data_IF_132859913881
#
_entry.id   IF_132859913881
#
_cell.length_a   1.000
_cell.length_b   1.000
_cell.length_c   1.000
_cell.angle_alpha   90.00
_cell.angle_beta   90.00
_cell.angle_gamma   90.00
#
_symmetry.space_group_name_H-M   'P 1'
#
loop_
_entity.id
_entity.type
_entity.pdbx_description
1 polymer ?
#
# COMPACT_ATOMS: atom_id res chain seq x y z
N UNK A 1 -25.09 6.92 10.18
CA UNK A 1 -23.41 7.10 10.30
C UNK A 1 -23.11 7.90 9.67
N UNK A 2 -22.39 8.71 10.25
CA UNK A 2 -22.09 9.97 9.69
C UNK A 2 -20.50 9.14 8.75
N UNK A 3 -20.30 8.83 7.50
CA UNK A 3 -20.10 8.54 6.60
C UNK A 3 -18.74 9.40 6.21
N UNK A 4 -17.89 9.50 7.12
CA UNK A 4 -16.06 10.16 6.59
C UNK A 4 -16.19 9.68 4.99
N UNK A 5 -16.06 10.80 4.21
CA UNK A 5 -15.48 10.66 2.57
C UNK A 5 -14.78 9.89 2.45
N UNK A 6 -14.47 8.57 2.15
CA UNK A 6 -13.76 7.51 1.24
C UNK A 6 -12.88 8.26 0.46
N UNK A 7 -11.47 8.27 0.73
CA UNK A 7 -10.78 8.78 0.18
C UNK A 7 -9.87 7.45 -0.55
N UNK A 8 -9.88 7.21 -2.33
CA UNK A 8 -9.30 6.20 -2.98
C UNK A 8 -8.09 6.78 -3.50
N UNK A 9 -6.92 5.87 -2.96
CA UNK A 9 -5.49 6.34 -3.72
C UNK A 9 -5.23 6.40 -5.17
N UNK A 10 -5.20 6.96 -5.85
CA UNK A 10 -4.33 7.31 -7.24
C UNK A 10 -4.21 5.99 -7.98
N UNK A 11 -2.96 5.16 -7.53
CA UNK A 11 -2.55 3.64 -7.46
C UNK A 11 -3.87 2.81 -7.83
N UNK A 12 -5.06 3.24 -6.48
CA UNK A 12 -6.12 1.90 -6.20
C UNK A 12 -7.00 1.89 -7.19
N UNK A 13 -7.44 3.39 -7.53
CA UNK A 13 -8.28 3.32 -8.69
C UNK A 13 -8.34 3.28 -10.28
N UNK A 14 -6.61 3.44 -10.41
CA UNK A 14 -6.31 3.32 -11.61
C UNK A 14 -6.00 2.06 -12.31
N UNK A 15 -5.94 1.12 -11.20
CA UNK A 15 -6.13 -0.29 -11.26
C UNK A 15 -7.48 -0.78 -12.33
N UNK A 16 -8.37 -0.51 -11.61
CA UNK A 16 -9.79 -0.08 -12.39
C UNK A 16 -10.33 0.12 -14.01
N UNK A 17 -9.69 1.09 -13.92
CA UNK A 17 -9.72 2.02 -15.33
C UNK A 17 -8.71 0.91 -16.29
N UNK A 18 -8.50 0.20 -15.91
CA UNK A 18 -7.24 -1.27 -17.39
C UNK A 18 -6.21 -0.36 -17.93
N UNK A 19 -5.57 0.79 -17.18
CA UNK A 19 -4.53 1.41 -17.91
C UNK A 19 -3.30 0.75 -17.34
N UNK A 20 -2.20 0.95 -18.06
CA UNK A 20 -0.95 0.11 -18.21
C UNK A 20 -0.03 0.83 -16.60
N UNK A 21 0.57 0.68 -16.51
CA UNK A 21 1.33 0.81 -15.16
C UNK A 21 2.30 2.03 -15.86
N UNK A 22 2.17 3.21 -15.22
CA UNK A 22 3.18 4.47 -15.27
C UNK A 22 2.81 4.97 -16.65
N UNK A 23 1.88 4.39 -17.72
CA UNK A 23 1.23 5.46 -18.58
C UNK A 23 -0.27 6.58 -17.50
N UNK A 24 0.10 7.90 -17.97
CA UNK A 24 -0.77 9.08 -17.63
C UNK A 24 -1.53 8.77 -18.34
N UNK A 25 -2.96 9.05 -17.50
CA UNK A 25 -4.33 9.16 -17.84
C UNK A 25 -4.54 10.54 -19.39
N UNK A 26 -5.13 10.32 -19.86
CA UNK A 26 -6.21 11.72 -20.32
C UNK A 26 -6.54 12.44 -19.67
N UNK A 27 -6.95 13.69 -20.14
CA UNK A 27 -7.07 14.85 -18.91
C UNK A 27 -8.89 14.66 -18.71
N UNK A 28 -9.12 14.12 -19.71
CA UNK A 28 -10.99 13.38 -19.91
C UNK A 28 -10.70 12.50 -19.27
N UNK A 29 -10.50 11.22 -19.12
CA UNK A 29 -10.20 10.11 -18.26
C UNK A 29 -9.70 10.40 -16.32
N UNK A 30 -8.95 11.14 -16.61
CA UNK A 30 -8.79 12.01 -15.31
C UNK A 30 -9.74 12.41 -14.39
N UNK A 31 -10.25 13.46 -15.31
CA UNK A 31 -11.82 14.08 -14.91
C UNK A 31 -13.17 13.03 -14.47
N UNK A 32 -13.44 12.13 -15.66
CA UNK A 32 -14.21 11.35 -15.54
C UNK A 32 -14.25 10.65 -13.98
N UNK A 33 -13.09 10.05 -13.78
CA UNK A 33 -13.09 9.09 -12.55
C UNK A 33 -12.96 10.10 -11.32
N UNK A 34 -12.64 11.13 -11.46
CA UNK A 34 -12.32 12.09 -10.23
C UNK A 34 -14.15 12.66 -9.81
N UNK A 35 -14.48 12.71 -11.36
CA UNK A 35 -15.98 13.12 -10.74
C UNK A 35 -16.98 12.01 -10.23
N UNK A 36 -16.67 10.96 -11.08
CA UNK A 36 -17.27 9.30 -10.24
C UNK A 36 -17.06 9.19 -8.71
N UNK A 37 -15.84 9.38 -7.83
CA UNK A 37 -14.95 9.50 -6.66
C UNK A 37 -16.01 10.54 -5.76
N UNK A 38 -16.38 11.40 -6.53
CA UNK A 38 -16.65 12.61 -5.34
C UNK A 38 -18.28 12.00 -5.42
N UNK A 39 -18.86 11.74 -6.86
CA UNK A 39 -20.54 10.94 -6.57
C UNK A 39 -20.88 9.86 -5.58
N UNK A 40 -19.65 8.87 -5.69
CA UNK A 40 -19.59 7.93 -4.83
C UNK A 40 -19.83 8.56 -3.47
N UNK A 41 -19.03 9.41 -3.28
CA UNK A 41 -18.86 10.38 -1.79
C UNK A 41 -19.84 10.66 -1.33
N UNK A 42 -20.71 11.63 -2.24
CA UNK A 42 -21.94 12.44 -1.98
C UNK A 42 -23.01 11.41 -1.85
N UNK A 43 -23.40 10.55 -2.89
CA UNK A 43 -24.76 9.72 -3.10
C UNK A 43 -24.87 8.49 -2.70
N UNK A 44 -23.43 7.53 -2.80
CA UNK A 44 -22.92 5.98 -2.92
C UNK A 44 -23.68 5.52 -1.64
N UNK A 45 -23.99 6.33 -0.24
CA UNK A 45 -23.92 5.39 0.98
C UNK A 45 -22.82 4.26 1.30
N UNK A 46 -21.71 4.43 1.52
CA UNK A 46 -20.97 3.44 1.42
C UNK A 46 -20.75 2.93 2.50
N UNK A 47 -20.39 1.39 2.98
CA UNK A 47 -20.79 1.30 4.09
C UNK A 47 -19.98 -0.21 4.81
N UNK A 48 -19.64 -0.23 5.81
CA UNK A 48 -18.81 -1.76 6.15
C UNK A 48 -19.79 -1.91 7.70
N UNK A 49 -19.22 -3.47 7.87
CA UNK A 49 -20.11 -4.36 8.70
C UNK A 49 -18.56 -5.19 9.49
N UNK A 50 -18.35 -5.19 10.34
CA UNK A 50 -17.17 -6.15 11.01
C UNK A 50 -18.02 -7.23 12.05
N UNK A 51 -17.59 -8.18 11.78
CA UNK A 51 -18.38 -9.59 13.26
C UNK A 51 -17.84 -9.34 14.45
N UNK A 52 -18.37 -10.01 15.64
CA UNK A 52 -17.96 -10.06 16.58
C UNK A 52 -16.66 -11.27 16.03
N UNK A 53 -15.48 -11.30 16.74
CA UNK A 53 -14.46 -12.44 16.46
C UNK A 53 -15.07 -13.71 16.91
N UNK A 54 -14.53 -14.98 16.26
CA UNK A 54 -15.05 -16.22 16.36
C UNK A 54 -14.02 -16.92 16.43
N UNK A 55 -13.66 -17.84 17.63
CA UNK A 55 -12.20 -18.30 17.21
C UNK A 55 -12.58 -19.67 16.13
N UNK A 56 -11.36 -20.19 15.89
CA UNK A 56 -11.36 -20.97 15.00
C UNK A 56 -10.10 -22.35 15.07
N UNK A 57 -10.37 -23.20 14.66
CA UNK A 57 -9.63 -24.26 14.27
C UNK A 57 -9.51 -24.44 12.80
N UNK A 58 -8.11 -24.98 12.72
CA UNK A 58 -7.63 -25.31 11.33
C UNK A 58 -6.68 -26.95 11.15
N UNK A 59 -7.42 -27.75 10.02
CA UNK A 59 -7.26 -28.92 10.05
C UNK A 59 -6.76 -29.76 8.73
N UNK A 60 -5.76 -29.38 8.19
CA UNK A 60 -5.50 -29.60 6.69
C UNK A 60 -5.82 -28.61 6.02
N UNK A 61 -6.84 -28.15 5.19
CA UNK A 61 -7.69 -27.13 4.23
C UNK A 61 -8.93 -26.76 4.86
N UNK A 62 -9.47 -27.29 6.15
CA UNK A 62 -10.58 -27.05 6.89
C UNK A 62 -10.64 -26.27 7.81
N UNK A 63 -11.62 -25.48 7.53
CA UNK A 63 -11.45 -24.47 8.55
C UNK A 63 -12.80 -24.48 9.65
N UNK A 64 -12.40 -24.59 10.69
CA UNK A 64 -14.24 -24.73 12.08
C UNK A 64 -14.17 -23.67 12.77
N UNK A 65 -15.34 -22.81 12.87
CA UNK A 65 -15.61 -21.79 13.39
C UNK A 65 -16.27 -22.45 14.85
N UNK A 66 -16.08 -22.11 16.03
CA UNK A 66 -16.48 -22.35 17.22
C UNK A 66 -17.76 -22.21 17.07
N UNK A 67 -19.00 -21.90 16.42
CA UNK A 67 -19.97 -21.94 16.08
C UNK A 67 -20.33 -22.74 15.09
N UNK A 68 -19.93 -23.70 14.79
CA UNK A 68 -20.23 -24.72 13.59
C UNK A 68 -20.07 -24.41 12.66
N UNK A 69 -19.71 -23.34 11.71
CA UNK A 69 -19.71 -23.23 10.38
C UNK A 69 -18.05 -23.63 9.83
N UNK A 70 -17.97 -24.33 9.04
CA UNK A 70 -16.89 -24.83 8.72
C UNK A 70 -16.68 -24.75 6.86
N UNK A 71 -15.67 -24.70 6.09
CA UNK A 71 -15.88 -24.34 5.15
C UNK A 71 -14.23 -25.53 4.44
N UNK A 72 -14.10 -25.20 3.06
CA UNK A 72 -12.48 -25.72 3.15
C UNK A 72 -12.21 -24.42 2.09
N UNK A 73 -10.60 -24.36 2.33
CA UNK A 73 -10.14 -23.65 1.50
C UNK A 73 -8.41 -23.36 2.39
N UNK A 74 -7.73 -24.10 0.97
CA UNK A 74 -6.26 -23.99 0.49
C UNK A 74 -5.06 -22.69 1.07
N UNK A 75 -5.78 -21.66 0.54
CA UNK A 75 -4.56 -20.81 0.64
C UNK A 75 -5.48 -20.06 2.05
N UNK A 76 -6.61 -19.73 2.70
CA UNK A 76 -6.96 -19.73 3.73
C UNK A 76 -6.27 -20.16 4.93
N UNK A 77 -6.26 -21.81 4.68
CA UNK A 77 -6.22 -22.57 5.97
C UNK A 77 -4.56 -22.42 6.22
N UNK A 78 -3.44 -22.21 5.18
CA UNK A 78 -2.34 -22.26 5.19
C UNK A 78 -2.02 -20.39 6.20
N UNK A 79 -3.22 -19.41 5.54
CA UNK A 79 -2.49 -18.13 6.08
C UNK A 79 -2.29 -18.23 7.60
N UNK A 80 -4.09 -19.20 7.53
CA UNK A 80 -4.29 -18.96 8.94
C UNK A 80 -3.18 -20.08 10.34
N UNK A 81 -2.46 -20.50 9.27
CA UNK A 81 -1.75 -21.34 9.73
C UNK A 81 -0.19 -20.51 10.14
N UNK A 82 0.51 -20.20 9.22
CA UNK A 82 1.18 -19.39 9.58
C UNK A 82 1.23 -18.09 9.94
N UNK A 83 0.30 -17.18 9.91
CA UNK A 83 -0.19 -16.73 11.02
C UNK A 83 -0.66 -16.52 12.42
N UNK A 84 -0.41 -18.07 12.63
CA UNK A 84 -0.94 -18.62 13.79
C UNK A 84 -2.28 -18.30 14.24
N UNK A 85 -2.99 -17.94 13.66
CA UNK A 85 -4.22 -17.61 13.78
C UNK A 85 -5.25 -18.39 14.33
N UNK A 86 -5.89 -17.64 15.74
CA UNK A 86 -6.77 -18.62 16.43
C UNK A 86 -8.43 -18.42 16.35
N UNK A 87 -8.43 -17.15 15.71
CA UNK A 87 -9.80 -16.82 15.69
C UNK A 87 -9.80 -16.07 14.30
N UNK A 88 -11.07 -15.71 14.04
CA UNK A 88 -11.27 -14.85 12.83
C UNK A 88 -12.34 -13.30 13.42
N UNK A 89 -12.08 -12.84 12.27
CA UNK A 89 -13.37 -11.93 12.28
C UNK A 89 -13.89 -11.50 10.34
N UNK A 90 -14.75 -12.13 10.25
CA UNK A 90 -16.19 -11.60 8.74
C UNK A 90 -16.26 -9.94 8.58
N UNK A 91 -16.05 -9.79 7.43
CA UNK A 91 -16.75 -8.52 7.18
C UNK A 91 -17.42 -8.58 5.81
N UNK A 92 -18.54 -7.42 5.98
CA UNK A 92 -18.69 -7.28 4.54
C UNK A 92 -18.81 -5.34 4.30
N UNK A 93 -18.59 -5.21 3.17
CA UNK A 93 -18.53 -3.92 2.46
C UNK A 93 -19.22 -3.75 0.91
N UNK A 94 -19.85 -2.46 0.71
CA UNK A 94 -20.35 -2.37 0.13
C UNK A 94 -20.37 -0.96 -0.76
N UNK A 95 -19.72 -0.60 -1.89
CA UNK A 95 -20.34 0.91 -2.10
C UNK A 95 -21.68 1.70 -2.27
N UNK A 96 -22.96 0.61 -2.22
CA UNK A 96 -23.49 1.20 -1.60
C UNK A 96 -24.92 0.25 -2.85
N UNK A 97 -25.91 0.17 -2.28
CA UNK A 97 -27.30 0.41 -3.57
C UNK A 97 -27.44 1.70 -4.90
N UNK A 98 -26.86 2.45 -4.19
CA UNK A 98 -27.26 3.94 -5.06
C UNK A 98 -26.62 4.26 -6.10
N UNK A 99 -25.11 3.77 -5.82
CA UNK A 99 -24.24 3.58 -7.20
C UNK A 99 -24.58 2.58 -8.00
N UNK A 100 -25.30 1.49 -7.83
CA UNK A 100 -25.70 0.36 -8.88
C UNK A 100 -26.97 1.04 -9.76
N UNK A 101 -28.02 1.30 -8.74
CA UNK A 101 -29.00 2.13 -9.39
C UNK A 101 -28.77 3.21 -10.46
N UNK A 102 -27.22 4.15 -10.16
CA UNK A 102 -27.20 5.22 -11.14
C UNK A 102 -26.08 4.59 -12.26
N UNK A 103 -25.70 3.38 -12.04
CA UNK A 103 -25.11 3.12 -13.15
C UNK A 103 -26.00 2.32 -14.16
N UNK A 104 -26.88 1.76 -13.84
CA UNK A 104 -28.11 1.26 -14.49
C UNK A 104 -28.54 2.64 -14.98
N UNK A 105 -28.50 3.61 -14.59
CA UNK A 105 -29.55 5.00 -15.12
C UNK A 105 -28.88 5.64 -16.16
N UNK A 106 -27.23 5.46 -16.02
CA UNK A 106 -26.40 6.02 -17.23
C UNK A 106 -26.28 4.88 -17.82
N UNK A 107 -26.76 3.67 -17.85
CA UNK A 107 -26.36 2.90 -18.99
C UNK A 107 -27.71 3.12 -20.42
N UNK A 108 -28.83 3.40 -19.21
CA UNK A 108 -30.50 3.44 -19.90
C UNK A 108 -30.59 4.79 -20.60
N UNK A 109 -29.69 5.70 -20.44
CA UNK A 109 -29.04 7.10 -20.61
C UNK A 109 -28.35 7.09 -22.02
N UNK A 110 -27.56 6.19 -22.37
CA UNK A 110 -26.62 5.95 -23.66
C UNK A 110 -25.27 6.67 -23.19
N UNK A 111 -25.18 6.95 -21.65
CA UNK A 111 -23.81 7.49 -21.07
C UNK A 111 -22.80 6.25 -20.51
N UNK A 112 -22.18 4.97 -21.13
CA UNK A 112 -21.36 3.95 -20.99
C UNK A 112 -19.83 4.58 -20.60
N UNK A 113 -19.24 6.15 -20.82
CA UNK A 113 -18.32 6.35 -20.53
C UNK A 113 -18.44 6.53 -18.89
N UNK A 114 -19.45 7.55 -18.64
CA UNK A 114 -19.98 7.70 -17.12
C UNK A 114 -20.00 6.70 -16.65
N UNK A 115 -20.82 5.43 -17.06
CA UNK A 115 -20.93 4.32 -16.11
C UNK A 115 -19.81 3.52 -15.94
N UNK A 116 -18.72 3.40 -16.71
CA UNK A 116 -17.77 2.35 -16.68
C UNK A 116 -17.03 3.38 -15.53
N UNK A 117 -16.90 4.97 -15.69
CA UNK A 117 -15.91 5.30 -14.37
C UNK A 117 -16.50 5.49 -13.20
N UNK A 118 -18.01 5.19 -12.91
CA UNK A 118 -18.74 5.00 -11.61
C UNK A 118 -18.52 3.99 -11.13
N UNK A 119 -18.54 2.47 -12.25
CA UNK A 119 -18.42 1.29 -12.27
C UNK A 119 -16.78 1.07 -11.49
N UNK A 120 -16.10 1.46 -11.86
CA UNK A 120 -14.44 1.68 -11.79
C UNK A 120 -14.12 2.37 -10.24
N UNK A 121 -14.85 3.59 -10.15
CA UNK A 121 -14.66 4.47 -8.82
C UNK A 121 -15.36 3.50 -7.63
N UNK A 122 -16.78 2.75 -8.01
CA UNK A 122 -17.34 2.30 -7.20
C UNK A 122 -16.12 0.46 -6.80
N UNK A 123 -15.74 -0.18 -7.52
CA UNK A 123 -15.18 -1.33 -6.90
C UNK A 123 -14.16 -0.76 -6.40
N UNK A 124 -13.17 0.49 -6.81
CA UNK A 124 -12.24 1.08 -5.99
C UNK A 124 -12.27 1.39 -4.54
N UNK A 125 -13.70 1.82 -4.06
CA UNK A 125 -14.09 2.32 -3.19
C UNK A 125 -14.25 1.33 -2.19
N UNK A 126 -15.33 0.23 -2.69
CA UNK A 126 -15.37 -0.68 -1.95
C UNK A 126 -13.87 -1.61 -1.23
N UNK A 127 -12.89 -1.39 -2.31
CA UNK A 127 -11.49 -2.46 -1.92
C UNK A 127 -11.01 -1.31 -0.75
N UNK A 128 -11.09 -0.05 -1.29
CA UNK A 128 -10.39 1.02 -0.12
C UNK A 128 -11.47 0.78 1.48
N UNK A 129 -12.24 0.03 1.46
CA UNK A 129 -13.16 0.14 2.39
C UNK A 129 -12.41 -1.31 3.44
N UNK A 130 -12.53 -2.19 2.65
CA UNK A 130 -11.45 -3.44 3.29
C UNK A 130 -10.35 -2.91 3.97
N UNK A 131 -9.55 -1.86 2.94
CA UNK A 131 -8.53 -1.56 3.89
C UNK A 131 -8.79 -0.89 5.04
N UNK A 132 -9.10 0.06 5.02
CA UNK A 132 -9.88 0.65 6.02
C UNK A 132 -10.09 -0.08 7.15
N UNK A 133 -11.38 -0.90 7.19
CA UNK A 133 -12.12 -2.32 7.91
C UNK A 133 -10.89 -2.63 8.94
N UNK A 134 -9.79 -3.04 7.94
CA UNK A 134 -8.43 -3.76 8.38
C UNK A 134 -7.88 -3.29 9.24
N UNK A 135 -7.49 -2.22 9.05
CA UNK A 135 -7.23 -0.67 10.01
C UNK A 135 -7.91 -1.08 11.51
N UNK A 136 -9.06 -0.67 10.88
CA UNK A 136 -10.04 -0.58 12.16
C UNK A 136 -9.77 -1.42 12.85
N UNK A 137 -9.43 -2.92 12.35
CA UNK A 137 -9.73 -4.43 13.51
C UNK A 137 -7.80 -4.29 14.10
N UNK A 138 -6.78 -3.91 12.95
CA UNK A 138 -5.80 -3.66 14.42
C UNK A 138 -5.29 -2.90 14.89
N UNK A 139 -5.97 -1.53 14.79
CA UNK A 139 -5.50 -0.66 15.76
C UNK A 139 -7.02 -0.91 17.23
N UNK A 140 -8.06 -1.71 16.93
CA UNK A 140 -8.79 -2.20 18.29
C UNK A 140 -8.01 -3.79 19.13
N UNK A 141 -7.84 -4.26 18.26
CA UNK A 141 -6.63 -5.11 18.39
C UNK A 141 -5.09 -5.09 18.92
N UNK A 142 -4.48 -3.69 18.98
CA UNK A 142 -3.22 -3.60 18.90
C UNK A 142 -2.75 -3.58 20.64
N UNK A 143 -4.10 -3.25 21.67
CA UNK A 143 -3.82 -3.83 23.26
C UNK A 143 -3.78 -5.27 23.10
N UNK A 144 -4.22 -6.02 22.84
CA UNK A 144 -4.03 -7.45 22.60
C UNK A 144 -2.93 -8.40 22.05
N UNK A 145 -1.80 -7.69 21.39
CA UNK A 145 -0.78 -7.78 21.06
C UNK A 145 -1.15 -8.25 19.58
N UNK A 146 -2.50 -8.64 18.98
CA UNK A 146 -3.26 -9.02 17.75
C UNK A 146 -2.87 -8.10 16.69
N UNK A 147 -3.28 -8.71 15.15
CA UNK A 147 -3.10 -8.04 14.14
C UNK A 147 -4.13 -8.46 12.78
N UNK A 148 -4.91 -7.96 12.44
CA UNK A 148 -5.15 -9.01 11.06
C UNK A 148 -4.27 -9.40 9.83
N UNK A 149 -4.68 -10.86 9.61
CA UNK A 149 -3.74 -11.05 8.45
C UNK A 149 -4.75 -9.96 6.99
N UNK A 150 -3.95 -10.45 5.84
CA UNK A 150 -4.52 -10.11 4.33
C UNK A 150 -5.94 -11.02 4.70
N UNK A 151 -7.08 -10.38 4.10
CA UNK A 151 -8.18 -11.43 3.70
C UNK A 151 -8.53 -12.14 2.46
N UNK A 152 -9.11 -13.26 2.62
CA UNK A 152 -9.73 -14.52 1.69
C UNK A 152 -10.70 -14.05 1.86
N UNK A 153 -11.17 -14.38 0.19
CA UNK A 153 -12.56 -14.38 0.23
C UNK A 153 -13.51 -15.38 -0.61
N UNK A 154 -14.73 -16.39 -0.42
CA UNK A 154 -15.32 -17.32 -1.28
C UNK A 154 -15.01 -16.99 -2.91
N UNK A 155 -14.20 -17.76 -3.51
CA UNK A 155 -14.27 -17.86 -4.67
C UNK A 155 -12.40 -17.77 -5.43
N UNK A 156 -11.85 -17.06 -3.85
CA UNK A 156 -10.34 -17.16 -4.10
C UNK A 156 -9.93 -18.71 -4.25
N UNK A 157 -8.47 -18.60 -4.21
CA UNK A 157 -7.71 -19.97 -5.01
C UNK A 157 -7.81 -20.99 -3.66
N UNK A 158 -9.13 -22.32 -3.85
CA UNK A 158 -9.00 -22.75 -3.21
C UNK A 158 -10.09 -22.82 -2.02
N UNK A 159 -10.94 -21.60 -2.27
CA UNK A 159 -11.79 -21.46 -1.65
C UNK A 159 -13.37 -21.27 -2.71
N UNK A 160 -14.36 -22.55 -2.44
CA UNK A 160 -15.65 -22.46 -3.17
C UNK A 160 -16.29 -21.57 -3.02
N UNK A 161 -16.80 -20.88 -3.92
CA UNK A 161 -17.76 -19.58 -4.54
C UNK A 161 -18.58 -19.79 -3.67
N UNK A 162 -19.61 -21.13 -3.36
CA UNK A 162 -20.52 -21.48 -2.85
C UNK A 162 -20.36 -21.64 -1.43
N UNK A 163 -19.22 -21.17 -1.22
CA UNK A 163 -20.01 -20.70 0.79
C UNK A 163 -19.82 -19.68 1.20
N UNK A 164 -20.02 -18.95 -0.30
CA UNK A 164 -20.38 -16.93 0.43
C UNK A 164 -21.22 -16.88 1.21
N UNK A 165 -23.01 -18.23 1.32
CA UNK A 165 -24.04 -17.98 2.06
C UNK A 165 -23.70 -18.18 2.71
N UNK A 166 -22.96 -19.02 3.81
CA UNK A 166 -22.24 -19.59 5.39
C UNK A 166 -21.78 -17.94 5.79
N UNK A 167 -20.87 -17.32 5.09
CA UNK A 167 -20.23 -16.28 5.24
C UNK A 167 -21.53 -15.01 5.37
N UNK A 168 -22.02 -14.82 4.61
CA UNK A 168 -23.28 -13.87 4.80
C UNK A 168 -24.47 -14.34 5.98
N UNK A 169 -25.01 -15.51 6.02
CA UNK A 169 -25.92 -15.75 6.85
C UNK A 169 -25.24 -15.96 8.35
N UNK A 170 -23.77 -16.29 8.37
CA UNK A 170 -23.42 -15.81 9.87
C UNK A 170 -23.25 -14.08 10.25
N UNK A 171 -22.94 -13.42 9.46
CA UNK A 171 -22.90 -11.80 9.18
C UNK A 171 -24.35 -11.70 9.26
N UNK A 172 -25.24 -12.04 8.57
CA UNK A 172 -26.62 -11.53 9.18
C UNK A 172 -27.09 -12.08 10.43
N UNK A 173 -26.38 -13.30 11.15
CA UNK A 173 -26.63 -13.44 12.55
C UNK A 173 -26.31 -12.79 13.40
N UNK A 174 -25.09 -11.46 13.30
CA UNK A 174 -24.54 -11.00 14.39
C UNK A 174 -25.93 -9.68 15.15
N UNK A 175 -26.00 -9.89 16.09
CA UNK A 175 -26.87 -8.71 16.85
C UNK A 175 -27.07 -7.15 15.87
N UNK A 176 -25.42 -7.14 15.48
CA UNK A 176 -25.30 -5.26 15.28
C UNK A 176 -25.55 -5.18 13.86
N UNK A 177 -25.73 -6.33 13.13
CA UNK A 177 -25.58 -6.44 11.72
C UNK A 177 -27.22 -5.51 11.04
N UNK A 178 -27.07 -4.38 9.94
CA UNK A 178 -27.63 -3.40 9.89
C UNK A 178 -29.09 -4.28 9.62
N UNK A 179 -30.16 -3.77 9.85
CA UNK A 179 -31.42 -4.67 9.51
C UNK A 179 -32.04 -3.86 8.14
N UNK A 180 -31.67 -2.78 8.11
CA UNK A 180 -31.95 -1.92 6.32
C UNK A 180 -30.76 -2.85 5.34
N UNK A 181 -29.97 -3.37 5.68
CA UNK A 181 -28.55 -3.64 4.86
C UNK A 181 -29.10 -4.59 3.96
N UNK A 182 -29.34 -3.83 2.72
CA UNK A 182 -30.19 -4.73 1.14
C UNK A 182 -28.68 -5.50 0.77
N UNK A 183 -27.95 -6.24 1.42
CA UNK A 183 -27.53 -6.88 0.61
C UNK A 183 -27.41 -8.43 0.63
N UNK A 184 -27.83 -8.95 -0.73
CA UNK A 184 -28.72 -10.43 -1.13
C UNK A 184 -28.00 -11.20 -1.80
N UNK A 185 -27.36 -12.36 -1.84
CA UNK A 185 -27.28 -13.16 -2.82
C UNK A 185 -28.14 -14.08 -3.66
N UNK A 186 -27.30 -13.90 -5.04
CA UNK A 186 -28.02 -14.45 -6.37
C UNK A 186 -28.21 -15.90 -6.19
N UNK A 187 -28.91 -16.24 -6.99
CA UNK A 187 -28.80 -17.38 -7.71
C UNK A 187 -27.16 -17.84 -7.90
N UNK A 188 -26.40 -17.11 -8.53
CA UNK A 188 -25.12 -17.51 -9.21
C UNK A 188 -24.43 -17.02 -7.97
N UNK A 189 -24.60 -17.46 -6.90
CA UNK A 189 -23.55 -16.95 -6.02
C UNK A 189 -23.29 -15.63 -5.91
N UNK A 190 -23.09 -14.46 -6.49
CA UNK A 190 -22.90 -13.03 -6.62
C UNK A 190 -23.77 -12.34 -5.68
N UNK A 191 -23.31 -11.56 -4.86
CA UNK A 191 -23.77 -10.20 -4.39
C UNK A 191 -24.42 -9.13 -4.82
N UNK A 192 -25.53 -8.77 -4.37
CA UNK A 192 -26.50 -7.43 -5.03
C UNK A 192 -26.64 -6.83 -3.80
N UNK A 193 -26.29 -5.27 -4.02
CA UNK A 193 -25.45 -4.80 -4.85
C UNK A 193 -23.63 -5.28 -5.28
N UNK A 194 -23.78 -5.20 -6.73
CA UNK A 194 -22.71 -5.80 -7.01
C UNK A 194 -21.26 -5.48 -6.67
N UNK A 195 -21.49 -4.05 -6.36
CA UNK A 195 -20.43 -3.77 -5.51
C UNK A 195 -19.78 -3.39 -4.05
N UNK A 196 -20.14 -5.13 -3.98
CA UNK A 196 -20.34 -5.61 -2.74
C UNK A 196 -19.03 -6.92 -2.02
N UNK A 197 -18.14 -6.82 -1.32
CA UNK A 197 -17.37 -8.27 -0.71
C UNK A 197 -17.36 -8.14 0.44
N UNK A 198 -17.60 -9.74 0.43
CA UNK A 198 -17.18 -10.17 1.83
C UNK A 198 -16.09 -10.86 2.00
N UNK A 199 -15.28 -10.69 3.17
CA UNK A 199 -14.15 -10.95 3.48
C UNK A 199 -13.98 -11.69 4.51
N UNK A 200 -13.06 -12.72 5.39
CA UNK A 200 -12.58 -13.17 6.30
C UNK A 200 -11.28 -12.70 6.78
N UNK A 201 -10.82 -12.22 7.49
CA UNK A 201 -9.38 -11.44 8.58
C UNK A 201 -9.22 -12.75 9.64
N UNK A 202 -8.14 -13.59 9.28
CA UNK A 202 -7.52 -14.19 10.67
C UNK A 202 -6.52 -13.02 11.60
N UNK A 203 -6.77 -13.23 12.62
CA UNK A 203 -6.45 -12.65 13.70
C UNK A 203 -5.28 -13.13 14.84
N UNK A 204 -3.90 -13.46 14.05
CA UNK A 204 -2.75 -13.43 14.54
C UNK A 204 -2.13 -12.52 15.86
N UNK A 205 -0.79 -12.99 16.41
CA UNK A 205 0.14 -11.93 17.20
C UNK A 205 1.00 -11.19 16.32
N UNK A 206 1.06 -9.60 16.68
CA UNK A 206 1.42 -8.85 15.85
C UNK A 206 2.71 -9.20 14.85
N UNK A 207 3.81 -9.42 15.83
CA UNK A 207 5.25 -9.63 15.13
C UNK A 207 4.96 -11.13 14.03
N UNK A 208 4.20 -12.16 14.19
CA UNK A 208 4.32 -13.05 13.37
C UNK A 208 3.48 -12.91 12.18
N UNK A 209 2.44 -12.25 12.11
CA UNK A 209 1.43 -11.19 11.25
C UNK A 209 2.04 -10.06 10.61
N UNK A 210 3.27 -9.33 11.11
CA UNK A 210 4.33 -8.36 10.20
C UNK A 210 5.59 -9.37 9.37
N UNK A 211 6.30 -10.43 10.42
CA UNK A 211 7.17 -11.23 9.61
C UNK A 211 6.36 -11.33 8.39
N UNK A 212 5.23 -12.60 8.28
CA UNK A 212 4.63 -13.30 7.05
C UNK A 212 4.12 -12.35 6.35
N UNK A 213 3.19 -11.33 6.36
CA UNK A 213 2.81 -10.22 5.49
C UNK A 213 3.65 -9.47 4.49
N UNK A 214 4.60 -9.03 5.19
CA UNK A 214 5.84 -8.47 4.62
C UNK A 214 6.52 -9.30 3.71
N UNK A 215 6.08 -10.72 2.88
CA UNK A 215 6.78 -11.52 1.58
C UNK A 215 5.53 -12.08 1.25
N UNK A 216 3.73 -11.85 1.62
CA UNK A 216 2.84 -13.00 1.34
C UNK A 216 2.27 -11.87 0.26
N UNK A 217 2.72 -11.15 -0.48
CA UNK A 217 1.50 -10.35 -1.33
C UNK A 217 1.85 -11.00 -2.67
N UNK A 218 0.53 -11.67 -3.04
CA UNK A 218 0.10 -12.21 -3.98
C UNK A 218 1.24 -11.85 -5.36
N UNK A 219 0.68 -10.21 -5.56
CA UNK A 219 1.80 -9.80 -7.10
C UNK A 219 3.00 -10.37 -7.20
N UNK A 220 3.75 -10.48 -6.16
CA UNK A 220 4.97 -10.93 -6.35
C UNK A 220 5.77 -11.92 -6.98
N UNK A 221 4.69 -13.05 -6.63
CA UNK A 221 4.47 -14.11 -6.85
C UNK A 221 3.98 -14.49 -8.23
N UNK A 222 3.12 -14.07 -8.97
CA UNK A 222 2.27 -14.33 -10.34
C UNK A 222 2.87 -13.69 -11.11
N UNK A 223 3.25 -14.57 -12.60
CA UNK A 223 4.10 -14.73 -13.86
C UNK A 223 3.25 -14.20 -14.43
N UNK A 224 1.89 -13.35 -13.86
CA UNK A 224 0.58 -12.62 -15.26
C UNK A 224 1.18 -11.42 -15.88
N UNK A 225 1.44 -11.37 -16.98
CA UNK A 225 2.11 -10.35 -17.91
C UNK A 225 1.55 -9.95 -19.06
N UNK A 226 1.06 -8.89 -19.78
CA UNK A 226 0.49 -7.19 -18.40
C UNK A 226 -0.64 -7.90 -17.47
N UNK A 227 -0.43 -7.02 -16.50
CA UNK A 227 -1.49 -7.25 -15.08
C UNK A 227 -2.08 -5.89 -14.96
N UNK A 228 -2.98 -5.35 -15.10
CA UNK A 228 -3.19 -4.38 -14.81
C UNK A 228 -3.83 -3.39 -12.96
N UNK A 229 -4.41 -4.78 -12.59
CA UNK A 229 -4.57 -5.26 -11.33
C UNK A 229 -2.83 -5.60 -10.40
N UNK A 230 -2.14 -5.54 -11.15
CA UNK A 230 -0.59 -5.73 -10.33
C UNK A 230 -0.15 -4.72 -9.36
N UNK A 231 -0.21 -5.42 -8.32
CA UNK A 231 0.56 -4.55 -6.70
C UNK A 231 1.94 -4.45 -6.71
N UNK A 232 2.45 -5.64 -6.99
CA UNK A 232 3.94 -5.72 -6.89
C UNK A 232 4.56 -6.23 -7.98
N UNK A 233 5.86 -5.99 -8.35
CA UNK A 233 6.26 -6.80 -9.67
C UNK A 233 6.28 -8.30 -9.37
N UNK A 234 6.86 -8.99 -10.54
CA UNK A 234 6.54 -10.22 -10.00
C UNK A 234 8.14 -10.19 -10.28
N UNK A 235 8.28 -11.82 -8.66
CA UNK A 235 10.14 -12.01 -8.42
C UNK A 235 11.05 -12.17 -9.87
N UNK A 236 10.41 -12.96 -10.62
CA UNK A 236 11.10 -13.33 -11.75
C UNK A 236 11.44 -12.80 -12.95
N UNK A 237 10.88 -11.45 -12.95
CA UNK A 237 11.01 -10.36 -13.44
C UNK A 237 12.67 -9.37 -12.97
N UNK A 238 11.99 -9.67 -11.47
CA UNK A 238 13.26 -9.08 -10.74
C UNK A 238 14.61 -9.87 -10.91
N UNK A 239 14.64 -11.22 -10.62
CA UNK A 239 15.41 -11.56 -10.97
C UNK A 239 16.10 -11.99 -12.16
N UNK A 240 15.18 -11.92 -13.23
CA UNK A 240 15.55 -11.96 -14.67
C UNK A 240 16.54 -10.67 -15.25
N UNK A 241 15.83 -9.58 -14.55
CA UNK A 241 16.56 -7.82 -14.41
C UNK A 241 18.14 -7.77 -13.66
N UNK A 242 18.11 -8.61 -13.05
CA UNK A 242 19.41 -9.15 -12.35
C UNK A 242 20.11 -9.91 -12.98
N UNK A 243 20.30 -10.59 -13.63
CA UNK A 243 20.97 -11.90 -14.85
C UNK A 243 20.90 -11.18 -15.74
N UNK A 244 20.78 -10.06 -16.22
CA UNK A 244 20.72 -8.96 -17.35
C UNK A 244 21.81 -7.99 -17.29
N UNK A 245 22.16 -7.75 -16.07
CA UNK A 245 23.27 -6.55 -16.37
C UNK A 245 24.48 -7.01 -15.83
N UNK A 246 24.43 -8.16 -15.89
CA UNK A 246 27.00 -8.68 -15.85
C UNK A 246 27.33 -8.57 -17.45
N UNK A 247 27.24 -6.97 -17.29
CA UNK A 247 28.47 -6.69 -18.05
C UNK A 247 29.27 -5.45 -16.67
N UNK A 248 30.67 -6.12 -16.64
CA UNK A 248 31.58 -5.47 -16.59
C UNK A 248 32.04 -4.44 -15.53
N UNK A 249 31.07 -3.76 -14.46
CA UNK A 249 31.90 -2.55 -13.89
C UNK A 249 31.93 -3.35 -12.05
N UNK A 250 32.81 -3.00 -11.65
CA UNK A 250 33.12 -2.86 -10.10
C UNK A 250 32.03 -2.71 -9.41
N UNK A 251 31.64 -4.07 -8.79
CA UNK A 251 30.76 -4.72 -8.13
C UNK A 251 30.99 -3.89 -6.54
N UNK A 252 30.02 -2.65 -6.30
CA UNK A 252 29.64 -2.11 -5.27
C UNK A 252 28.85 -3.27 -4.66
N UNK A 253 28.33 -3.43 -2.94
CA UNK A 253 27.36 -4.14 -2.21
C UNK A 253 26.65 -2.73 -2.07
N UNK A 254 25.23 -2.95 -2.82
CA UNK A 254 24.02 -1.69 -2.01
C UNK A 254 22.69 -2.06 -1.86
N UNK A 255 22.49 -2.09 -0.73
CA UNK A 255 21.38 -2.49 -0.13
C UNK A 255 20.14 -2.67 -0.72
N UNK A 256 19.89 -1.64 -1.89
CA UNK A 256 19.18 -1.41 -2.90
C UNK A 256 19.27 -2.14 -4.22
N UNK A 257 18.36 -2.66 -4.85
CA UNK A 257 18.59 -2.95 -5.87
C UNK A 257 18.66 -2.22 -7.49
N UNK A 258 20.14 -2.57 -8.04
CA UNK A 258 20.65 -1.94 -9.12
C UNK A 258 19.74 -0.81 -10.16
N UNK A 259 18.55 -1.87 -10.21
CA UNK A 259 17.19 -1.03 -11.18
C UNK A 259 16.54 0.23 -10.29
N UNK A 260 16.38 -0.16 -9.21
CA UNK A 260 16.14 1.15 -7.95
C UNK A 260 16.92 1.99 -8.34
N UNK A 261 18.47 1.90 -7.58
CA UNK A 261 19.16 3.22 -8.01
C UNK A 261 19.27 3.68 -9.09
N UNK A 262 19.50 3.17 -10.07
CA UNK A 262 19.29 3.53 -11.62
C UNK A 262 17.94 4.39 -11.64
N UNK A 263 16.76 4.23 -11.13
CA UNK A 263 15.53 4.59 -11.74
C UNK A 263 15.70 6.19 -10.83
N UNK A 264 15.81 6.07 -9.56
CA UNK A 264 16.31 7.13 -8.65
C UNK A 264 17.12 8.09 -8.79
N UNK A 265 18.39 7.60 -9.29
CA UNK A 265 19.39 8.28 -10.23
C UNK A 265 18.72 9.36 -11.37
N UNK A 266 18.14 8.79 -12.03
CA UNK A 266 17.28 9.44 -13.25
C UNK A 266 16.36 10.09 -13.02
N UNK A 267 15.25 10.16 -11.95
CA UNK A 267 14.13 10.41 -12.02
C UNK A 267 13.86 11.56 -10.69
N UNK A 268 14.77 11.14 -9.49
CA UNK A 268 14.28 11.60 -8.46
C UNK A 268 16.21 12.92 -7.89
N UNK A 269 16.85 12.30 -8.67
CA UNK A 269 17.86 13.14 -8.54
C UNK A 269 18.53 14.01 -9.09
N UNK A 270 19.43 15.35 -8.61
CA UNK A 270 19.70 16.50 -9.45
C UNK A 270 21.07 16.56 -9.17
N UNK A 271 21.87 16.50 -9.88
CA UNK A 271 23.71 16.02 -9.62
C UNK A 271 23.67 17.47 -9.92
N UNK A 272 24.85 18.62 -9.66
CA UNK A 272 25.28 20.10 -9.82
C UNK A 272 26.68 19.91 -9.27
N UNK A 273 27.36 19.44 -11.17
CA UNK A 273 29.25 19.70 -10.60
C UNK A 273 29.87 20.94 -10.88
N UNK A 274 30.79 21.64 -9.49
CA UNK A 274 30.80 23.04 -10.10
C UNK A 274 32.53 22.84 -10.00
N UNK A 275 33.15 23.40 -11.24
CA UNK A 275 34.31 23.64 -11.11
C UNK A 275 35.49 22.32 -10.79
N UNK A 276 34.92 20.90 -10.97
CA UNK A 276 35.80 19.83 -10.13
C UNK A 276 36.20 19.92 -8.78
N UNK A 277 35.55 21.16 -7.83
CA UNK A 277 36.19 20.89 -6.81
C UNK A 277 34.86 20.52 -5.54
N UNK A 278 33.63 20.84 -6.10
CA UNK A 278 32.27 20.04 -5.65
C UNK A 278 31.36 19.21 -6.01
N UNK A 279 31.03 18.90 -5.78
CA UNK A 279 29.21 18.14 -6.23
C UNK A 279 28.25 18.56 -5.34
N UNK A 280 27.11 19.19 -5.55
CA UNK A 280 26.00 19.04 -5.10
C UNK A 280 24.63 18.39 -5.46
N UNK A 281 24.78 17.47 -4.85
CA UNK A 281 23.77 16.68 -5.03
C UNK A 281 22.41 16.70 -4.37
N UNK A 282 21.18 17.01 -5.51
CA UNK A 282 19.64 17.30 -4.33
C UNK A 282 18.61 15.58 -5.13
N UNK A 283 18.67 15.13 -3.62
CA UNK A 283 17.49 13.66 -3.64
C UNK A 283 16.10 14.45 -3.26
N UNK A 284 14.83 14.18 -4.14
CA UNK A 284 13.70 15.15 -4.33
C UNK A 284 12.64 13.48 -4.05
N UNK A 285 12.84 12.33 -3.01
CA UNK A 285 11.76 11.37 -3.15
C UNK A 285 9.76 11.93 -3.02
N UNK A 286 9.18 11.18 -3.68
CA UNK A 286 7.95 12.02 -2.82
C UNK A 286 7.29 10.77 -2.03
N UNK A 287 6.84 10.95 -0.80
CA UNK A 287 6.71 10.63 0.40
C UNK A 287 5.12 10.23 -0.18
N UNK A 288 4.88 9.26 -0.26
CA UNK A 288 3.57 9.01 -1.21
C UNK A 288 2.74 8.08 -0.21
N UNK A 289 3.68 7.45 1.31
CA UNK A 289 2.48 6.48 2.01
C UNK A 289 1.65 7.24 2.79
N UNK A 290 1.25 6.18 3.20
CA UNK A 290 -0.44 6.51 3.89
C UNK A 290 -0.32 7.04 5.53
N UNK A 291 1.15 7.64 5.77
CA UNK A 291 1.94 8.18 6.85
C UNK A 291 1.51 9.66 7.06
N UNK A 292 1.22 10.23 6.56
CA UNK A 292 0.66 11.74 6.56
C UNK A 292 -1.01 12.03 6.48
N UNK A 293 -1.77 11.31 6.72
CA UNK A 293 -3.21 10.94 6.56
C UNK A 293 -3.51 10.93 5.36
N UNK A 294 -3.08 9.88 4.26
CA UNK A 294 -3.21 10.47 2.75
C UNK A 294 -3.08 11.89 2.50
N UNK A 295 -2.26 12.55 2.95
CA UNK A 295 -2.35 14.18 2.16
C UNK A 295 -0.17 13.83 1.54
N UNK A 296 0.09 13.76 0.05
CA UNK A 296 1.50 14.11 0.17
C UNK A 296 2.03 14.87 0.53
N UNK A 297 3.21 14.38 0.70
CA UNK A 297 3.97 15.44 1.30
C UNK A 297 5.00 15.17 0.69
N UNK A 298 6.34 16.56 0.27
CA UNK A 298 7.88 16.25 -0.38
C UNK A 298 8.80 16.72 0.74
N UNK A 299 9.92 16.14 0.75
CA UNK A 299 11.36 16.43 1.40
C UNK A 299 12.54 16.41 -0.06
N UNK A 300 13.49 17.71 0.61
CA UNK A 300 14.64 17.75 -0.72
C UNK A 300 15.68 17.37 0.73
N UNK A 301 16.44 16.36 -0.03
CA UNK A 301 17.57 15.81 0.88
C UNK A 301 18.83 16.68 -0.23
N UNK A 302 19.44 17.54 0.68
CA UNK A 302 20.74 18.30 -0.16
C UNK A 302 21.92 17.29 0.34
N UNK A 303 22.88 16.97 -0.46
CA UNK A 303 24.19 16.99 -0.29
C UNK A 303 25.22 17.22 -1.15
N UNK A 304 26.25 17.59 -0.22
CA UNK A 304 27.59 18.51 -1.03
C UNK A 304 28.51 17.59 -0.63
N UNK A 305 29.33 17.02 -1.52
CA UNK A 305 30.51 16.32 -1.56
C UNK A 305 31.62 17.18 -2.24
N UNK A 306 33.22 16.89 -1.81
CA UNK A 306 33.95 17.23 -1.74
C UNK A 306 34.46 17.10 -3.05
N UNK A 307 35.62 16.80 -3.71
CA UNK A 307 36.47 16.54 -5.05
C UNK A 307 36.64 15.08 -4.71
N UNK A 308 36.40 14.00 -6.47
CA UNK A 308 36.32 13.37 -6.50
C UNK A 308 37.88 12.85 -6.09
N UNK A 309 38.26 13.32 -6.71
CA UNK A 309 40.45 12.19 -5.77
C UNK A 309 40.09 12.22 -4.55
N UNK A 310 39.63 12.81 -3.98
CA UNK A 310 39.64 13.02 -1.91
C UNK A 310 38.21 11.44 -1.79
N UNK A 311 37.48 10.81 -2.87
CA UNK A 311 36.75 10.06 -2.81
C UNK A 311 35.42 10.68 -1.94
N UNK A 312 35.48 11.91 -2.71
CA UNK A 312 33.62 12.35 -2.52
C UNK A 312 33.54 13.07 -0.97
N UNK A 313 34.60 12.95 -0.32
CA UNK A 313 34.07 13.64 1.41
C UNK A 313 32.98 13.81 1.43
N UNK A 314 32.08 13.66 2.31
CA UNK A 314 30.84 14.64 2.83
C UNK A 314 30.67 15.97 3.45
N UNK A 315 30.20 17.18 2.47
CA UNK A 315 31.00 18.17 3.72
C UNK A 315 29.62 18.66 4.26
N UNK A 316 28.50 18.66 3.53
CA UNK A 316 27.26 18.97 4.28
C UNK A 316 26.00 18.01 3.82
N UNK A 317 25.28 17.90 4.61
CA UNK A 317 24.25 17.12 4.90
C UNK A 317 22.96 18.26 4.94
N UNK A 318 22.11 18.60 4.40
CA UNK A 318 20.41 19.28 4.50
C UNK A 318 19.61 18.50 3.88
N UNK A 319 18.51 18.14 4.70
CA UNK A 319 16.96 17.97 4.51
C UNK A 319 15.88 19.21 4.79
N UNK A 320 15.09 19.22 4.12
CA UNK A 320 13.97 20.23 4.28
C UNK A 320 12.86 19.74 3.51
N UNK A 321 11.66 20.14 4.19
CA UNK A 321 10.04 19.94 3.72
C UNK A 321 9.81 20.98 2.49
N UNK A 322 9.28 20.59 1.28
CA UNK A 322 9.19 21.74 0.60
C UNK A 322 8.06 22.37 0.29
N UNK A 323 7.16 21.45 1.44
CA UNK A 323 5.69 22.22 1.96
C UNK A 323 4.99 22.57 3.01
N UNK A 324 4.20 22.85 3.71
CA UNK A 324 3.74 22.31 5.05
C UNK A 324 2.82 21.57 5.03
N UNK A 325 2.75 20.41 4.02
CA UNK A 325 1.92 19.36 4.45
C UNK A 325 2.60 18.31 5.07
N UNK A 326 3.83 18.29 5.76
CA UNK A 326 4.33 17.81 6.70
C UNK A 326 3.06 17.40 7.86
N UNK A 327 2.74 19.24 8.06
CA UNK A 327 2.02 19.29 9.13
C UNK A 327 1.09 18.24 9.38
N UNK A 328 0.62 17.15 8.35
CA UNK A 328 -0.49 16.35 8.82
C UNK A 328 -0.20 14.83 9.31
N UNK A 329 1.39 15.10 9.69
CA UNK A 329 1.95 13.93 10.22
C UNK A 329 2.00 14.10 11.37
N UNK A 330 1.45 12.37 12.17
CA UNK A 330 0.92 12.20 13.32
C UNK A 330 2.03 12.81 14.59
N UNK A 331 3.29 12.70 14.43
CA UNK A 331 4.38 13.30 15.17
C UNK A 331 4.09 14.87 15.03
N UNK A 332 3.86 15.36 14.42
CA UNK A 332 3.44 16.95 14.38
C UNK A 332 2.44 17.20 14.50
N UNK A 333 1.26 16.38 14.86
CA UNK A 333 -0.14 16.73 15.64
C UNK A 333 -0.16 16.46 17.12
N UNK A 334 0.86 15.67 17.10
CA UNK A 334 1.44 15.24 18.89
C UNK A 334 2.35 16.42 19.41
N UNK A 335 3.24 16.71 18.47
CA UNK A 335 4.90 18.14 18.70
C UNK A 335 4.75 18.91 17.72
N UNK A 336 3.96 19.96 17.48
CA UNK A 336 4.28 20.81 16.81
C UNK A 336 5.33 21.62 17.06
N UNK A 337 6.22 21.94 17.89
CA UNK A 337 7.13 22.75 18.05
C UNK A 337 8.59 22.49 17.97
N UNK A 338 8.62 20.80 18.40
CA UNK A 338 9.72 19.37 18.20
C UNK A 338 9.75 18.67 16.67
N UNK A 339 8.60 18.50 16.46
CA UNK A 339 8.67 17.45 15.11
C UNK A 339 9.58 18.06 14.38
N UNK A 340 9.37 19.44 13.72
CA UNK A 340 9.73 20.13 12.20
C UNK A 340 11.55 20.27 12.86
N UNK A 341 11.65 20.32 13.95
CA UNK A 341 13.57 19.96 14.40
C UNK A 341 14.12 18.54 14.01
N UNK A 342 13.25 17.79 14.53
CA UNK A 342 13.47 16.30 14.38
C UNK A 342 13.62 16.24 12.62
N UNK A 343 12.56 16.41 11.89
CA UNK A 343 12.11 15.88 10.78
C UNK A 343 13.45 16.21 9.94
N UNK A 344 14.20 17.89 10.35
CA UNK A 344 15.50 18.10 10.14
C UNK A 344 16.72 17.51 10.01
N UNK A 345 16.78 16.20 10.87
CA UNK A 345 17.84 15.89 11.41
C UNK A 345 18.46 15.22 10.42
N UNK A 346 19.88 15.22 10.41
CA UNK A 346 20.87 14.48 9.10
C UNK A 346 21.74 13.34 9.77
N UNK A 347 22.27 12.23 9.77
CA UNK A 347 23.15 11.20 9.84
C UNK A 347 24.81 12.02 10.39
N UNK A 348 25.56 11.51 11.06
CA UNK A 348 26.74 11.87 11.28
C UNK A 348 27.75 11.89 10.10
N UNK A 349 27.51 12.00 8.71
CA UNK A 349 28.50 11.63 8.16
C UNK A 349 29.23 12.55 7.31
N UNK A 350 28.89 13.74 8.16
CA UNK A 350 29.95 14.94 7.73
C UNK A 350 31.39 14.52 8.00
N UNK A 351 32.42 15.09 6.74
CA UNK A 351 33.76 14.83 7.35
C UNK A 351 34.31 13.56 6.67
N UNK A 352 33.29 12.52 6.48
CA UNK A 352 33.94 10.61 6.38
C UNK A 352 33.09 10.98 4.30
N UNK A 353 34.04 10.29 3.97
CA UNK A 353 33.87 9.40 2.17
C UNK A 353 32.44 8.98 1.84
N UNK A 354 31.99 9.50 0.67
CA UNK A 354 30.78 8.83 0.25
C UNK A 354 30.71 7.30 0.67
N UNK A 355 31.06 6.66 0.42
CA UNK A 355 31.49 5.28 0.48
C UNK A 355 31.37 4.77 1.75
N UNK A 356 31.39 4.92 2.90
CA UNK A 356 31.28 4.62 4.31
C UNK A 356 29.65 5.05 4.19
N UNK A 357 28.94 5.19 3.34
CA UNK A 357 27.22 4.92 3.42
C UNK A 357 26.90 3.61 2.93
N UNK A 358 27.51 2.93 2.10
CA UNK A 358 27.28 1.50 1.90
C UNK A 358 27.49 0.72 3.04
N UNK A 359 28.64 1.01 4.16
CA UNK A 359 28.48 0.29 5.34
C UNK A 359 27.43 0.50 6.46
N UNK A 360 26.58 1.83 6.20
CA UNK A 360 25.88 2.08 7.02
C UNK A 360 24.68 0.88 6.96
N UNK A 361 24.17 0.51 8.45
CA UNK A 361 22.97 -0.61 8.58
C UNK A 361 22.34 0.32 9.63
N UNK A 362 21.31 0.99 9.41
CA UNK A 362 20.35 1.75 10.34
C UNK A 362 18.87 0.42 10.24
N UNK A 363 18.23 0.50 11.13
CA UNK A 363 16.78 0.20 11.08
C UNK A 363 16.12 0.12 9.66
N UNK A 364 16.13 -0.78 9.04
CA UNK A 364 15.06 -0.26 8.17
C UNK A 364 13.51 -0.19 8.49
N UNK A 365 12.94 0.97 7.91
CA UNK A 365 11.54 0.93 8.10
C UNK A 365 11.06 1.66 6.62
N UNK A 366 10.37 0.84 6.03
CA UNK A 366 10.23 1.13 4.35
C UNK A 366 8.68 2.14 4.27
N UNK A 367 7.78 2.57 5.77
CA UNK A 367 6.83 3.09 6.28
C UNK A 367 7.79 4.57 5.53
N UNK A 368 7.38 5.63 4.44
CA UNK A 368 7.07 6.16 4.09
C UNK A 368 6.82 7.52 4.77
N UNK A 369 6.79 7.20 6.47
CA UNK A 369 6.79 8.73 7.31
C UNK A 369 8.17 9.37 7.84
N UNK A 370 8.00 10.01 8.42
CA UNK A 370 9.28 10.60 9.07
C UNK A 370 9.59 10.82 10.79
N UNK A 371 8.55 9.95 10.97
CA UNK A 371 7.89 10.29 12.53
C UNK A 371 8.95 9.57 13.92
N UNK A 372 9.38 8.83 13.45
CA UNK A 372 10.59 7.77 14.21
C UNK A 372 11.74 8.49 13.25
N UNK A 373 12.92 7.65 14.20
CA UNK A 373 14.27 7.93 13.81
C UNK A 373 14.70 6.83 12.57
N UNK A 374 14.10 5.84 13.11
CA UNK A 374 14.22 4.72 11.47
C UNK A 374 14.36 4.65 10.30
N UNK A 375 12.88 5.72 10.43
CA UNK A 375 12.20 5.88 9.06
C UNK A 375 13.29 6.90 8.20
N UNK A 376 13.45 8.14 9.18
CA UNK A 376 14.57 9.56 8.61
C UNK A 376 15.52 8.93 8.11
N UNK A 377 16.39 7.95 8.81
CA UNK A 377 17.70 7.07 8.57
C UNK A 377 17.01 6.21 7.34
N UNK A 378 16.30 5.72 7.03
CA UNK A 378 15.96 4.56 6.05
C UNK A 378 15.80 5.66 4.77
N UNK A 379 15.34 6.63 4.76
CA UNK A 379 15.34 7.53 3.28
C UNK A 379 16.84 8.16 3.62
N UNK A 380 17.76 8.93 4.57
CA UNK A 380 18.91 9.11 4.28
C UNK A 380 19.55 8.23 3.55
N UNK A 381 19.67 6.51 3.79
CA UNK A 381 20.36 5.72 3.63
C UNK A 381 20.06 5.75 1.76
N UNK A 382 18.79 5.70 1.53
CA UNK A 382 17.71 5.87 0.04
C UNK A 382 18.82 7.03 -0.65
N UNK A 383 18.74 8.38 -0.10
CA UNK A 383 19.84 9.42 -0.66
C UNK A 383 21.16 9.15 -0.89
N UNK A 384 21.47 8.72 0.32
CA UNK A 384 23.45 8.80 -0.28
C UNK A 384 23.79 7.45 -0.97
N UNK A 385 23.05 6.16 -0.91
CA UNK A 385 23.02 5.46 -1.76
C UNK A 385 23.02 5.42 -3.10
N UNK A 386 21.63 6.47 -3.45
CA UNK A 386 21.59 6.99 -4.72
C UNK A 386 22.64 7.87 -5.56
N UNK A 387 23.00 8.73 -4.58
CA UNK A 387 24.11 9.44 -5.06
C UNK A 387 25.18 8.40 -5.29
N UNK A 388 26.27 7.86 -4.57
CA UNK A 388 26.92 6.89 -4.87
C UNK A 388 26.52 6.20 -5.90
N UNK A 389 25.47 5.62 -6.05
CA UNK A 389 25.54 4.60 -7.40
C UNK A 389 25.43 5.72 -8.13
N UNK A 390 24.92 6.83 -8.40
CA UNK A 390 24.86 7.66 -9.76
C UNK A 390 26.26 8.04 -9.95
N UNK A 391 27.21 9.03 -9.34
CA UNK A 391 28.35 9.54 -9.43
C UNK A 391 29.28 8.03 -9.69
N UNK A 392 29.03 6.84 -9.42
CA UNK A 392 29.84 5.74 -9.54
C UNK A 392 29.71 4.83 -11.05
N UNK A 393 28.21 5.19 -11.52
CA UNK A 393 27.44 4.66 -12.60
C UNK A 393 27.59 5.51 -14.08
N UNK A 394 28.45 6.44 -13.83
CA UNK A 394 28.46 6.97 -14.79
C UNK A 394 29.67 7.47 -15.32
N UNK A 395 30.46 6.35 -15.41
CA UNK A 395 31.59 6.00 -15.49
C UNK A 395 31.35 5.17 -17.26
#
# INVERSE_FOLDING_TARGET
MSSASITVPVAEWKRHLCTPVGEPLSADAQSGVEQALAWVNEHGSPWSFISQTVNLETEGDLIRFANGISFTSRALAEKLRLGQARSAVAVACSAGPDVSEEIQRLWDAERPDEAFFLNAAAAACTEQLLLWVRKSICDRLEPAGLAALSHESPGYDGWELGDQYLLLEWLAAQPAWPGDTKLTMLDSGMLSPEHSQLALFGLGQSNVVEAFESGAMPCIGCSMDPCSYRRAQYAGDVQAQLTSTASGAVAFDYAYPDKALRRWSRELLIVDSCDEQYVRATFRPDCKTCSNLGVPFGIDYSIELGPRRDGFPIRKLACQPRDSDYQSMCSYLKDPDGFPREMVGVPGFVDQQLDHALEWDPVVEPAGCLCRQPARDHKWKIALQTVHYKLHSDE
#
